data_IF_648763431857
#
_entry.id   IF_648763431857
#
_cell.length_a   1.000
_cell.length_b   1.000
_cell.length_c   1.000
_cell.angle_alpha   90.00
_cell.angle_beta   90.00
_cell.angle_gamma   90.00
#
_symmetry.space_group_name_H-M   'P 1'
#
loop_
_entity.id
_entity.type
_entity.pdbx_description
1 polymer ?
#
# COMPACT_ATOMS: atom_id res chain seq x y z
N UNK A 1 -14.00 24.33 -43.65
CA UNK A 1 -12.89 25.16 -42.35
C UNK A 1 -14.12 24.58 -41.33
N UNK A 2 -13.07 23.54 -40.91
CA UNK A 2 -13.71 22.64 -39.59
C UNK A 2 -13.00 23.36 -39.01
N UNK A 3 -13.96 23.94 -37.41
CA UNK A 3 -13.51 24.50 -36.58
C UNK A 3 -13.75 23.49 -35.31
N UNK A 4 -12.67 22.26 -35.31
CA UNK A 4 -12.47 21.34 -34.25
C UNK A 4 -13.03 22.47 -32.76
N UNK A 5 -13.81 22.01 -32.11
CA UNK A 5 -14.69 22.62 -30.49
C UNK A 5 -13.93 22.35 -29.74
N UNK A 6 -12.46 22.02 -29.51
CA UNK A 6 -11.66 21.37 -28.35
C UNK A 6 -12.68 21.86 -27.46
N UNK A 7 -13.72 21.98 -26.75
CA UNK A 7 -14.22 21.59 -25.56
C UNK A 7 -13.10 21.22 -24.36
N UNK A 8 -11.83 22.52 -24.18
CA UNK A 8 -11.50 22.50 -23.07
C UNK A 8 -12.28 22.43 -22.03
N UNK A 9 -12.77 20.77 -21.10
CA UNK A 9 -12.67 20.38 -20.27
C UNK A 9 -11.46 21.18 -19.31
N UNK A 10 -12.23 22.18 -18.42
CA UNK A 10 -10.99 22.62 -18.22
C UNK A 10 -10.44 22.07 -16.57
N UNK A 11 -9.98 21.15 -17.12
CA UNK A 11 -9.08 19.64 -15.92
C UNK A 11 -8.18 20.59 -15.09
N UNK A 12 -8.62 20.65 -13.92
CA UNK A 12 -7.63 21.49 -13.14
C UNK A 12 -6.44 20.35 -12.75
N UNK A 13 -4.86 20.39 -13.21
CA UNK A 13 -4.27 19.63 -13.13
C UNK A 13 -3.23 19.90 -11.53
N UNK A 14 -3.62 19.17 -10.75
CA UNK A 14 -3.33 19.45 -9.00
C UNK A 14 -2.32 17.82 -8.52
N UNK A 15 -1.59 18.72 -7.65
CA UNK A 15 -1.03 17.40 -6.94
C UNK A 15 -1.49 16.79 -5.96
N UNK A 16 -1.50 15.78 -5.33
CA UNK A 16 -1.88 15.34 -3.88
C UNK A 16 -1.23 14.16 -3.31
N UNK A 17 -1.72 14.02 -2.35
CA UNK A 17 -0.74 12.77 -1.19
C UNK A 17 -2.05 11.31 -1.21
N UNK A 18 -1.75 10.14 -1.26
CA UNK A 18 -2.83 9.33 -1.50
C UNK A 18 -2.98 8.89 0.07
N UNK A 19 -3.98 9.55 0.36
CA UNK A 19 -4.50 9.28 1.60
C UNK A 19 -4.34 7.63 2.40
N UNK A 20 -4.99 6.44 1.14
CA UNK A 20 -5.33 5.07 1.03
C UNK A 20 -5.47 4.94 -0.01
N UNK A 21 -5.31 3.75 -0.25
CA UNK A 21 -5.87 3.14 -1.68
C UNK A 21 -6.14 1.31 -1.15
N UNK A 22 -7.55 0.97 -1.71
CA UNK A 22 -7.93 -0.64 -1.36
C UNK A 22 -7.18 -1.07 -2.78
N UNK A 23 -6.24 -2.06 -2.69
CA UNK A 23 -5.71 -2.44 -4.50
C UNK A 23 -6.85 -4.17 -4.23
N UNK A 24 -7.92 -4.13 -2.99
CA UNK A 24 -8.69 -5.63 -3.85
C UNK A 24 -10.07 -4.98 -4.56
N UNK A 25 -10.25 -3.40 -3.61
CA UNK A 25 -11.61 -2.99 -4.34
C UNK A 25 -11.36 -2.09 -5.66
N UNK A 26 -9.89 -1.72 -5.76
CA UNK A 26 -9.33 -0.81 -6.72
C UNK A 26 -10.51 0.70 -6.62
N UNK A 27 -9.87 1.36 -5.24
CA UNK A 27 -10.55 2.28 -5.06
C UNK A 27 -9.52 2.82 -4.03
N UNK A 28 -9.52 4.58 -3.51
CA UNK A 28 -9.00 4.67 -2.51
C UNK A 28 -9.32 6.59 -2.14
N UNK A 29 -8.58 6.97 -1.59
CA UNK A 29 -8.74 8.70 -1.91
C UNK A 29 -7.14 9.61 -1.83
N UNK A 30 -7.21 10.67 -2.47
CA UNK A 30 -6.11 11.25 -2.72
C UNK A 30 -6.48 12.85 -2.30
N UNK A 31 -5.54 12.91 -0.63
CA UNK A 31 -5.72 14.41 -0.11
C UNK A 31 -5.29 15.34 -1.07
N UNK A 32 -5.62 16.34 -1.60
CA UNK A 32 -4.85 17.60 -2.59
C UNK A 32 -4.07 18.29 -1.33
N UNK A 33 -2.84 18.44 -2.14
CA UNK A 33 -1.49 19.48 -1.57
C UNK A 33 -1.54 20.86 -2.03
N UNK A 34 -2.37 21.34 -3.07
CA UNK A 34 -2.19 22.19 -3.85
C UNK A 34 -3.56 23.02 -4.33
N UNK A 35 -3.59 24.42 -4.29
CA UNK A 35 -4.61 25.06 -5.07
C UNK A 35 -5.80 25.15 -3.74
N UNK A 36 -6.91 25.52 -4.16
CA UNK A 36 -8.42 25.65 -3.90
C UNK A 36 -8.60 24.61 -2.93
N UNK A 37 -8.21 23.16 -3.25
CA UNK A 37 -8.82 22.18 -3.10
C UNK A 37 -8.16 21.74 -1.98
N UNK A 38 -6.97 21.96 -1.59
CA UNK A 38 -5.97 21.48 -0.81
C UNK A 38 -6.76 21.09 0.48
N UNK A 39 -6.46 20.43 1.23
CA UNK A 39 -6.86 19.37 2.20
C UNK A 39 -7.97 18.52 2.02
N UNK A 40 -8.97 18.86 0.64
CA UNK A 40 -10.19 18.06 0.49
C UNK A 40 -9.41 16.97 -0.17
N UNK A 41 -10.30 15.38 0.49
CA UNK A 41 -10.16 14.09 0.19
C UNK A 41 -11.10 13.80 -1.05
N UNK A 42 -9.94 13.64 -2.40
CA UNK A 42 -10.94 13.65 -3.77
C UNK A 42 -10.61 11.59 -3.79
N UNK A 43 -11.80 11.15 -4.61
CA UNK A 43 -11.96 9.91 -5.04
C UNK A 43 -11.19 9.53 -5.81
N UNK A 44 -10.48 8.16 -6.43
CA UNK A 44 -9.80 7.82 -7.15
C UNK A 44 -10.19 6.51 -7.51
N UNK A 45 -10.48 6.04 -8.67
CA UNK A 45 -10.75 4.58 -8.85
C UNK A 45 -9.52 4.02 -9.84
N UNK A 46 -9.27 2.79 -9.99
CA UNK A 46 -7.52 2.60 -10.37
C UNK A 46 -7.69 2.56 -12.04
N UNK A 47 -8.98 2.20 -12.39
CA UNK A 47 -9.07 3.11 -14.15
C UNK A 47 -8.81 4.44 -14.08
N UNK A 48 -8.48 5.20 -13.29
CA UNK A 48 -7.88 6.25 -13.89
C UNK A 48 -6.83 6.72 -13.39
N UNK A 49 -5.79 6.01 -13.30
CA UNK A 49 -4.95 5.78 -13.56
C UNK A 49 -3.96 5.26 -14.72
N UNK A 50 -2.96 6.38 -14.87
CA UNK A 50 -2.29 6.32 -16.35
C UNK A 50 -1.43 5.23 -16.43
N UNK A 51 -1.07 4.73 -17.06
CA UNK A 51 -0.03 3.52 -17.08
C UNK A 51 -0.58 2.50 -18.48
N UNK A 52 0.07 1.79 -18.40
CA UNK A 52 0.16 -0.05 -19.53
C UNK A 52 -0.82 -0.38 -18.86
N UNK A 53 -1.72 -0.82 -20.13
CA UNK A 53 -3.10 -0.93 -19.88
C UNK A 53 -2.83 -2.39 -19.01
N UNK A 54 -1.57 -3.24 -19.51
CA UNK A 54 -1.53 -4.97 -18.97
C UNK A 54 -1.23 -5.05 -17.85
N UNK A 55 -0.68 -4.00 -16.70
CA UNK A 55 -0.50 -4.19 -15.48
C UNK A 55 -1.49 -3.66 -14.73
N UNK A 56 -2.20 -5.04 -13.56
CA UNK A 56 -2.90 -3.83 -12.50
C UNK A 56 -1.82 -3.03 -11.95
N UNK A 57 -2.70 -1.82 -11.54
CA UNK A 57 -2.25 -0.67 -11.30
C UNK A 57 -2.76 -0.19 -9.22
N UNK A 58 -2.24 0.20 -8.68
CA UNK A 58 -2.59 0.48 -7.73
C UNK A 58 -1.57 1.27 -7.04
N UNK A 59 -2.07 2.43 -6.04
CA UNK A 59 -1.83 3.46 -5.44
C UNK A 59 -1.34 3.24 -4.38
N UNK A 60 0.22 3.67 -3.84
CA UNK A 60 0.72 3.23 -2.83
C UNK A 60 0.47 4.56 -1.68
N UNK A 61 0.07 3.79 -0.34
CA UNK A 61 -0.58 5.62 0.82
C UNK A 61 0.81 5.95 0.76
N UNK A 62 0.80 7.23 0.82
CA UNK A 62 1.37 8.48 1.11
C UNK A 62 2.27 8.81 -0.09
N UNK A 63 2.46 7.84 -1.10
CA UNK A 63 2.75 8.01 -2.05
C UNK A 63 1.74 9.77 -2.89
N UNK A 64 2.67 10.57 -3.93
CA UNK A 64 2.45 12.07 -4.34
C UNK A 64 2.30 11.74 -5.79
N UNK A 65 1.06 12.11 -5.86
CA UNK A 65 0.67 11.94 -7.64
C UNK A 65 0.35 13.41 -7.85
N UNK A 66 0.25 13.10 -9.49
CA UNK A 66 -0.68 14.43 -9.89
C UNK A 66 -1.80 13.95 -10.88
N UNK A 67 -2.89 14.45 -10.67
CA UNK A 67 -3.54 14.14 -11.02
C UNK A 67 -4.91 15.27 -12.04
N UNK A 68 -5.89 15.00 -12.72
CA UNK A 68 -6.62 15.93 -13.13
C UNK A 68 -7.80 16.54 -12.25
N UNK A 69 -8.76 17.20 -11.84
CA UNK A 69 -9.39 17.21 -10.95
C UNK A 69 -11.15 17.37 -11.75
N UNK A 70 -11.51 16.56 -11.97
CA UNK A 70 -12.85 16.42 -12.74
C UNK A 70 -14.14 16.39 -11.34
N UNK A 71 -15.44 17.37 -11.73
CA UNK A 71 -16.55 17.06 -11.38
C UNK A 71 -17.28 15.53 -11.30
N UNK A 72 -17.64 15.01 -10.26
CA UNK A 72 -17.85 13.45 -10.64
C UNK A 72 -19.64 13.57 -10.73
N UNK A 73 -20.15 12.54 -11.54
CA UNK A 73 -21.51 12.93 -11.74
C UNK A 73 -22.14 11.74 -10.92
N UNK A 74 -21.18 11.60 -9.77
CA UNK A 74 -22.12 10.40 -9.27
C UNK A 74 -22.36 11.00 -7.40
N UNK A 75 -22.99 10.80 -7.12
CA UNK A 75 -23.87 11.60 -6.07
C UNK A 75 -23.00 11.81 -4.67
N UNK A 76 -22.47 10.60 -4.53
CA UNK A 76 -21.79 9.83 -3.70
C UNK A 76 -20.11 10.70 -3.43
N UNK A 77 -19.60 11.52 -4.28
CA UNK A 77 -18.77 12.04 -4.30
C UNK A 77 -18.76 13.35 -5.56
N UNK A 78 -18.63 14.75 -4.34
CA UNK A 78 -18.42 15.53 -5.10
C UNK A 78 -17.27 16.10 -6.70
N UNK A 79 -16.00 15.57 -6.15
CA UNK A 79 -14.71 15.18 -7.02
C UNK A 79 -14.30 13.88 -7.06
N UNK A 80 -13.87 13.73 -8.33
CA UNK A 80 -13.29 12.54 -8.78
C UNK A 80 -11.83 12.86 -9.69
N UNK A 81 -10.33 12.25 -8.88
CA UNK A 81 -9.36 12.14 -9.90
C UNK A 81 -9.47 11.11 -11.05
N UNK A 82 -9.14 11.82 -11.81
CA UNK A 82 -8.86 11.41 -13.49
C UNK A 82 -7.24 11.42 -13.93
N UNK A 83 -6.90 10.62 -14.82
CA UNK A 83 -5.67 11.10 -15.26
C UNK A 83 -4.00 10.96 -14.37
N UNK A 84 -4.40 10.10 -13.41
CA UNK A 84 -3.38 10.52 -12.27
C UNK A 84 -2.22 9.54 -13.08
N UNK A 85 -1.01 10.18 -12.61
CA UNK A 85 0.27 10.01 -13.07
C UNK A 85 1.43 10.56 -11.66
N UNK A 86 2.65 10.02 -11.45
CA UNK A 86 3.42 10.43 -11.11
C UNK A 86 3.70 12.07 -11.12
N UNK A 87 4.60 12.35 -10.25
CA UNK A 87 4.81 14.03 -9.88
C UNK A 87 5.37 14.27 -11.63
N UNK A 88 4.86 15.42 -12.20
CA UNK A 88 5.69 15.73 -13.22
C UNK A 88 5.36 14.74 -14.46
N UNK A 89 4.58 14.16 -14.63
CA UNK A 89 4.10 13.26 -15.47
C UNK A 89 5.02 11.88 -15.32
N UNK A 90 5.81 11.23 -14.25
CA UNK A 90 6.68 10.20 -13.72
C UNK A 90 5.87 8.82 -13.99
N UNK A 91 6.55 8.26 -13.61
CA UNK A 91 5.90 6.67 -12.91
C UNK A 91 5.42 6.53 -11.55
N UNK A 92 4.16 6.08 -11.57
CA UNK A 92 3.92 5.85 -10.31
C UNK A 92 4.47 4.81 -9.93
N UNK A 93 4.92 4.44 -7.88
CA UNK A 93 5.41 4.06 -7.34
C UNK A 93 5.40 2.33 -7.98
N UNK A 94 3.97 1.34 -8.15
CA UNK A 94 3.75 0.58 -8.52
C UNK A 94 4.34 0.11 -9.86
N UNK A 95 4.07 0.80 -10.34
CA UNK A 95 5.70 0.93 -12.18
C UNK A 95 6.60 0.56 -11.73
N UNK A 96 7.51 1.87 -11.00
CA UNK A 96 8.77 1.79 -11.14
C UNK A 96 9.08 0.11 -10.00
N UNK A 97 8.03 -0.19 -8.87
CA UNK A 97 8.32 -1.58 -8.17
C UNK A 97 8.11 -2.31 -9.48
N UNK A 98 7.39 -2.83 -10.11
CA UNK A 98 7.23 -3.45 -11.03
C UNK A 98 8.38 -3.75 -12.23
N UNK A 99 9.17 -2.60 -12.47
CA UNK A 99 10.54 -2.86 -13.41
C UNK A 99 11.23 -2.62 -12.91
N UNK A 100 11.21 -2.90 -11.35
CA UNK A 100 12.24 -2.94 -10.69
C UNK A 100 12.50 -5.19 -9.99
N UNK A 101 11.18 -5.25 -10.35
CA UNK A 101 11.09 -6.84 -10.02
C UNK A 101 11.40 -7.71 -11.52
N UNK A 102 11.21 -7.08 -12.45
CA UNK A 102 11.31 -7.69 -13.90
C UNK A 102 13.00 -7.83 -13.92
N UNK A 103 13.59 -6.56 -13.62
CA UNK A 103 14.97 -6.23 -14.20
C UNK A 103 15.62 -6.80 -13.02
N UNK A 104 16.06 -8.35 -13.18
CA UNK A 104 17.28 -9.25 -12.67
C UNK A 104 17.70 -9.01 -11.09
N UNK A 105 17.11 -8.42 -10.17
CA UNK A 105 17.81 -8.77 -8.95
C UNK A 105 17.01 -10.22 -8.29
N UNK A 106 17.95 -11.13 -8.14
CA UNK A 106 17.49 -12.06 -7.44
C UNK A 106 17.28 -11.80 -5.97
N UNK A 107 16.45 -12.44 -5.87
CA UNK A 107 15.64 -11.81 -4.44
C UNK A 107 16.69 -12.61 -3.72
N UNK A 108 17.21 -11.95 -2.17
CA UNK A 108 18.07 -12.62 -1.94
C UNK A 108 17.82 -13.74 -0.79
N UNK A 109 18.18 -14.56 -1.28
CA UNK A 109 17.25 -15.91 -0.47
C UNK A 109 17.64 -16.32 1.07
N UNK A 110 16.83 -15.28 1.72
CA UNK A 110 17.61 -15.49 2.88
C UNK A 110 17.65 -16.77 3.61
N UNK A 111 18.97 -16.99 3.30
CA UNK A 111 19.39 -18.96 3.75
C UNK A 111 19.21 -18.62 4.99
N UNK A 112 18.20 -19.19 5.27
CA UNK A 112 17.54 -19.61 6.76
C UNK A 112 19.18 -20.02 7.69
N UNK A 113 19.72 -19.39 8.06
CA UNK A 113 21.05 -19.60 8.95
C UNK A 113 20.31 -20.77 10.01
N UNK A 114 20.48 -21.85 9.48
CA UNK A 114 20.25 -23.14 10.39
C UNK A 114 21.63 -22.77 11.12
N UNK A 115 20.80 -23.09 12.56
CA UNK A 115 21.25 -22.83 14.04
C UNK A 115 22.82 -23.88 13.63
N UNK A 116 24.09 -23.02 13.73
CA UNK A 116 24.51 -25.05 13.84
C UNK A 116 24.22 -25.48 14.74
N UNK A 117 24.58 -26.94 15.11
CA UNK A 117 24.28 -27.49 16.12
C UNK A 117 25.03 -27.47 17.20
N UNK A 118 24.59 -26.83 18.21
CA UNK A 118 25.06 -26.67 19.63
C UNK A 118 25.92 -28.17 19.73
N UNK A 119 27.62 -27.76 19.58
CA UNK A 119 28.65 -29.31 19.85
C UNK A 119 28.79 -28.72 20.86
N UNK A 120 28.68 -30.18 22.04
CA UNK A 120 29.45 -29.95 23.38
C UNK A 120 28.42 -30.26 24.39
N UNK A 121 27.07 -30.30 24.37
CA UNK A 121 26.45 -31.14 26.11
C UNK A 121 26.69 -32.50 25.90
N UNK A 122 27.27 -33.04 26.16
CA UNK A 122 27.46 -34.57 26.76
C UNK A 122 26.05 -34.86 27.16
N UNK A 123 25.55 -35.86 26.57
CA UNK A 123 24.34 -36.15 26.26
C UNK A 123 24.53 -37.03 27.91
N UNK A 124 24.43 -36.11 29.11
CA UNK A 124 24.20 -37.22 30.32
C UNK A 124 22.53 -37.60 30.19
N UNK A 125 22.42 -39.08 30.08
CA UNK A 125 21.03 -39.56 29.81
C UNK A 125 21.08 -39.43 31.33
N UNK A 126 19.52 -38.17 31.73
CA UNK A 126 19.31 -38.31 32.56
C UNK A 126 18.61 -39.66 33.36
N UNK A 127 19.33 -40.08 34.41
CA UNK A 127 19.37 -40.87 34.73
C UNK A 127 17.90 -41.01 35.62
N UNK A 128 17.35 -41.90 35.66
CA UNK A 128 15.53 -42.50 36.17
C UNK A 128 15.50 -41.21 37.15
N UNK A 129 14.70 -40.16 37.07
CA UNK A 129 14.62 -39.28 38.16
C UNK A 129 13.40 -38.49 37.39
N UNK A 130 12.46 -38.73 37.89
CA UNK A 130 11.14 -37.80 37.66
C UNK A 130 11.24 -37.11 36.55
N UNK A 131 10.15 -37.69 35.13
CA UNK A 131 9.63 -37.11 34.80
C UNK A 131 8.49 -35.26 34.63
N UNK A 132 8.59 -35.24 35.91
CA UNK A 132 7.73 -34.48 36.67
C UNK A 132 8.42 -33.17 36.83
N UNK A 133 9.50 -32.84 36.67
CA UNK A 133 10.60 -31.66 36.63
C UNK A 133 10.29 -30.64 35.45
N UNK A 134 9.29 -30.59 34.67
CA UNK A 134 9.52 -29.25 34.37
C UNK A 134 9.07 -28.71 33.08
N UNK A 135 7.63 -28.87 32.84
CA UNK A 135 7.41 -27.89 32.11
C UNK A 135 5.89 -27.37 32.75
N UNK A 136 6.25 -26.74 33.83
CA UNK A 136 5.20 -25.33 34.26
C UNK A 136 4.60 -24.87 33.30
N UNK A 137 3.92 -25.60 32.44
CA UNK A 137 3.00 -24.16 31.29
C UNK A 137 2.46 -23.30 32.49
N UNK A 138 3.10 -22.34 31.78
CA UNK A 138 3.03 -20.87 32.87
C UNK A 138 1.76 -20.35 31.75
N UNK A 139 0.55 -20.62 32.49
CA UNK A 139 -0.42 -20.38 31.84
C UNK A 139 -0.72 -18.68 32.56
N UNK A 140 -0.01 -17.99 31.44
CA UNK A 140 -0.58 -16.28 31.80
C UNK A 140 -2.30 -16.17 31.64
N UNK A 141 -2.66 -16.49 32.68
CA UNK A 141 -3.59 -15.77 33.54
C UNK A 141 -3.98 -14.02 32.72
N UNK A 142 -4.50 -14.12 31.59
CA UNK A 142 -4.99 -13.12 31.33
C UNK A 142 -5.87 -12.43 32.14
N UNK A 143 -5.35 -11.49 32.27
CA UNK A 143 -5.76 -10.43 33.84
C UNK A 143 -7.56 -10.09 32.58
N UNK A 144 -8.26 -9.99 33.22
CA UNK A 144 -9.71 -9.53 32.70
C UNK A 144 -9.65 -7.97 32.77
N UNK A 145 -9.38 -7.45 31.48
CA UNK A 145 -9.72 -5.97 31.10
C UNK A 145 -10.72 -5.23 32.26
N UNK A 146 -10.82 -4.39 33.06
CA UNK A 146 -11.64 -3.75 33.87
C UNK A 146 -12.43 -2.79 33.39
N UNK A 147 -13.68 -3.25 33.01
CA UNK A 147 -14.24 -2.15 32.10
C UNK A 147 -14.40 -0.36 32.59
N UNK A 148 -13.79 -0.10 31.72
CA UNK A 148 -13.93 1.77 31.78
C UNK A 148 -15.30 2.14 32.26
N UNK A 149 -15.35 2.61 33.70
CA UNK A 149 -16.46 3.05 33.62
C UNK A 149 -16.73 4.46 32.89
#
# INVERSE_FOLDING_TARGET
MSSSQETTTDSLRLTGKVKWFNNKAGFGFITVCDGEHAGKDIFVHYSSIRGESALYKYLVQGEYVDFDLIKSTNDKHEYQATNITGIKNGSIMCETRKLADNGTRPRPVRKYRTRPPRQGEPSETPGEGDADAGFVKVEKKRQPRQPRA
#
